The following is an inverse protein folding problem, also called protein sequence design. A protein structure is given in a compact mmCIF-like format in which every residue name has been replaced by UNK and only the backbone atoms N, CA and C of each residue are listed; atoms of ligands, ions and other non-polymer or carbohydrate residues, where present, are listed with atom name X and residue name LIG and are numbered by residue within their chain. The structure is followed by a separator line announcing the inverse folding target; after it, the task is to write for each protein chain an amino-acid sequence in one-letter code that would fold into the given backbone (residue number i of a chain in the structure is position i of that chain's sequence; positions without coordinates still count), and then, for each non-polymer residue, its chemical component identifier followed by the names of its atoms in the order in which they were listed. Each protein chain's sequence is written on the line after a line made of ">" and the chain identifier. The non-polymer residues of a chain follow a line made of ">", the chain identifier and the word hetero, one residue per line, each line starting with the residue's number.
data_IF_070067835063
#
_entry.id   IF_070067835063
#
_cell.length_a   1.000
_cell.length_b   1.000
_cell.length_c   1.000
_cell.angle_alpha   90.00
_cell.angle_beta   90.00
_cell.angle_gamma   90.00
#
_symmetry.space_group_name_H-M   'P 1'
#
loop_
_entity.id
_entity.type
_entity.pdbx_description
1 polymer ?
#
# COMPACT_ATOMS: atom_id res chain seq x y z
N UNK A 1 11.99 4.63 16.63
CA UNK A 1 11.95 3.12 16.25
C UNK A 1 10.89 2.19 15.28
N UNK A 2 9.86 2.90 15.78
CA UNK A 2 8.62 2.03 14.83
C UNK A 2 8.22 2.35 13.70
N UNK A 3 8.81 3.56 13.20
CA UNK A 3 8.99 3.93 12.11
C UNK A 3 9.80 3.06 10.86
N UNK A 4 11.30 2.46 11.48
CA UNK A 4 12.29 1.67 11.02
C UNK A 4 11.62 0.61 10.75
N UNK A 5 10.73 0.15 11.72
CA UNK A 5 10.19 -1.03 11.39
C UNK A 5 9.22 -1.36 9.97
N UNK A 6 8.23 -0.39 10.27
CA UNK A 6 7.40 -0.08 8.96
C UNK A 6 7.97 -0.06 7.49
N UNK A 7 9.42 0.73 7.58
CA UNK A 7 10.06 0.93 6.18
C UNK A 7 10.35 -0.24 5.77
N UNK A 8 10.52 -0.92 6.83
CA UNK A 8 11.73 -2.57 6.28
C UNK A 8 10.69 -3.66 5.79
N UNK A 9 9.15 -3.38 6.31
CA UNK A 9 8.32 -4.34 6.38
C UNK A 9 8.11 -4.38 4.84
N UNK A 10 7.96 -3.30 4.49
CA UNK A 10 7.77 -2.89 3.01
C UNK A 10 8.10 -4.48 2.20
N UNK A 11 7.43 -5.15 1.38
CA UNK A 11 7.68 -6.26 0.78
C UNK A 11 6.81 -6.10 -1.08
N UNK A 12 7.44 -6.25 -2.13
CA UNK A 12 6.91 -6.04 -3.30
C UNK A 12 5.46 -7.16 -3.33
N UNK A 13 5.05 -7.76 -2.74
CA UNK A 13 3.90 -8.77 -2.58
C UNK A 13 3.11 -8.17 -1.17
N UNK A 14 3.36 -7.36 -0.41
CA UNK A 14 2.36 -6.83 0.33
C UNK A 14 2.17 -5.34 -0.76
N UNK A 15 2.59 -4.80 -1.20
CA UNK A 15 2.41 -3.88 -2.27
C UNK A 15 1.35 -4.34 -3.29
N UNK A 16 1.97 -5.85 -3.90
CA UNK A 16 0.41 -6.18 -4.81
C UNK A 16 -0.71 -6.14 -4.21
N UNK A 17 -0.74 -6.89 -2.86
CA UNK A 17 -1.65 -7.24 -1.98
C UNK A 17 -2.84 -6.05 -1.75
N UNK A 18 -1.74 -4.98 -1.01
CA UNK A 18 -2.64 -3.47 -0.58
C UNK A 18 -3.19 -3.09 -2.24
N UNK A 19 -2.52 -3.19 -3.74
CA UNK A 19 -2.91 -2.44 -4.85
C UNK A 19 -4.19 -3.41 -5.02
N UNK A 20 -4.80 -4.58 -4.75
CA UNK A 20 -5.66 -5.22 -5.35
C UNK A 20 -6.74 -4.93 -4.45
N UNK A 21 -6.16 -4.82 -2.69
CA UNK A 21 -7.72 -4.33 -1.79
C UNK A 21 -7.83 -3.46 -2.22
N UNK A 22 -7.11 -1.99 -2.46
CA UNK A 22 -7.39 -0.49 -2.65
C UNK A 22 -8.34 -0.65 -3.70
N UNK A 23 -7.72 -0.92 -4.90
CA UNK A 23 -8.94 -1.07 -6.29
C UNK A 23 -10.05 -1.60 -6.35
N UNK A 24 -10.25 -2.43 -5.46
CA UNK A 24 -11.74 -3.18 -5.11
C UNK A 24 -12.39 -2.19 -4.42
N UNK A 25 -12.06 -1.51 -3.10
CA UNK A 25 -12.52 -0.56 -2.17
C UNK A 25 -12.84 1.18 -3.24
N UNK A 26 -12.04 0.86 -3.98
CA UNK A 26 -12.03 2.65 -4.97
C UNK A 26 -12.98 2.02 -6.53
N UNK A 27 -13.52 0.76 -6.25
CA UNK A 27 -14.30 0.27 -8.11
C UNK A 27 -14.87 1.26 -8.43
N UNK A 28 -15.73 1.87 -7.38
CA UNK A 28 -16.77 2.88 -8.24
C UNK A 28 -16.46 4.39 -8.15
N UNK A 29 -14.64 4.79 -8.38
CA UNK A 29 -14.37 6.00 -8.83
C UNK A 29 -12.85 5.34 -9.49
N UNK A 30 -13.31 5.68 -10.83
CA UNK A 30 -12.44 5.76 -11.93
C UNK A 30 -11.01 5.90 -11.81
N UNK A 31 -10.99 7.57 -11.35
CA UNK A 31 -9.71 8.77 -11.29
C UNK A 31 -9.34 8.03 -10.01
N UNK A 32 -9.75 7.34 -9.13
CA UNK A 32 -9.04 6.96 -7.95
C UNK A 32 -8.07 5.53 -8.15
N UNK A 33 -9.19 4.73 -9.03
CA UNK A 33 -8.27 3.85 -9.51
C UNK A 33 -7.28 3.90 -10.70
N UNK A 34 -7.54 4.62 -11.43
CA UNK A 34 -6.37 5.60 -12.44
C UNK A 34 -5.07 6.04 -11.68
N UNK A 35 -5.39 6.49 -10.62
CA UNK A 35 -4.33 6.94 -10.09
C UNK A 35 -3.29 5.78 -9.61
N UNK A 36 -4.08 4.99 -8.59
CA UNK A 36 -3.82 3.80 -7.68
C UNK A 36 -2.88 2.98 -9.20
N UNK A 37 -3.35 2.37 -10.30
CA UNK A 37 -2.94 2.05 -11.05
C UNK A 37 -1.54 2.21 -11.61
N UNK A 38 -1.24 3.47 -12.01
CA UNK A 38 -0.08 4.95 -11.74
C UNK A 38 0.73 4.58 -10.54
N UNK A 39 -0.07 4.80 -9.52
CA UNK A 39 1.30 4.41 -8.58
C UNK A 39 2.17 3.40 -8.60
N UNK A 40 1.15 2.11 -8.84
CA UNK A 40 1.51 0.69 -8.65
C UNK A 40 2.44 0.20 -9.92
N UNK A 41 2.73 1.00 -11.18
CA UNK A 41 3.40 1.06 -12.30
C UNK A 41 5.16 1.86 -11.67
N UNK A 42 4.62 3.58 -11.30
CA UNK A 42 5.50 3.97 -11.40
C UNK A 42 6.44 3.95 -10.52
N UNK A 43 5.76 2.64 -9.06
CA UNK A 43 6.70 2.85 -7.85
C UNK A 43 7.53 1.52 -8.37
N UNK A 44 7.30 0.58 -9.07
CA UNK A 44 8.57 0.08 -9.69
C UNK A 44 9.41 0.49 -10.82
N UNK A 45 9.20 1.47 -11.31
CA UNK A 45 9.85 2.08 -12.50
C UNK A 45 11.42 3.26 -11.61
N UNK A 46 10.03 3.73 -10.48
CA UNK A 46 11.30 5.10 -10.20
C UNK A 46 11.61 4.52 -8.99
N UNK A 47 12.74 5.22 -8.20
CA UNK A 47 13.31 4.91 -6.87
C UNK A 47 12.51 5.38 -6.00
N UNK A 48 12.15 4.70 -4.64
CA UNK A 48 11.80 5.43 -3.43
C UNK A 48 12.05 4.96 -2.51
N UNK A 49 11.69 6.13 -1.35
CA UNK A 49 12.36 5.82 0.12
C UNK A 49 11.08 6.39 0.92
N UNK A 50 10.80 5.00 2.15
CA UNK A 50 9.63 5.54 2.60
C UNK A 50 9.87 5.38 4.11
N UNK A 51 9.87 6.51 5.24
CA UNK A 51 10.53 6.17 6.55
C UNK A 51 9.35 5.93 7.57
N UNK A 52 7.70 5.62 6.84
CA UNK A 52 6.35 5.23 8.21
C UNK A 52 5.73 6.69 8.30
N UNK A 53 6.23 7.99 7.74
CA UNK A 53 5.05 9.21 7.74
C UNK A 53 5.80 10.02 6.39
N UNK A 54 6.51 10.29 5.56
CA UNK A 54 7.21 10.30 4.78
C UNK A 54 7.56 9.36 3.28
N UNK A 55 7.32 9.80 2.60
CA UNK A 55 7.34 8.87 0.93
C UNK A 55 8.04 9.78 0.08
N UNK A 56 9.39 9.43 -0.14
CA UNK A 56 9.94 10.46 -1.46
C UNK A 56 10.11 9.69 -2.62
N UNK A 57 10.29 10.15 -3.57
CA UNK A 57 9.74 9.79 -4.83
C UNK A 57 10.77 10.25 -6.02
N UNK A 58 11.97 9.50 -6.52
CA UNK A 58 12.88 10.16 -7.22
C UNK A 58 12.02 10.43 -8.66
N UNK A 59 12.05 11.20 -9.64
CA UNK A 59 11.51 11.18 -10.74
C UNK A 59 11.93 10.14 -12.06
N UNK A 60 11.37 9.59 -12.57
CA UNK A 60 11.98 8.62 -13.73
C UNK A 60 12.88 8.83 -14.72
N UNK A 61 12.32 10.30 -14.95
CA UNK A 61 12.72 11.29 -16.44
C UNK A 61 13.44 12.36 -15.61
N UNK A 62 14.28 12.57 -14.67
CA UNK A 62 14.72 13.68 -14.41
C UNK A 62 15.59 13.02 -12.86
N UNK A 63 16.74 12.59 -12.69
CA UNK A 63 16.82 12.05 -11.39
C UNK A 63 17.50 12.93 -10.07
N UNK A 64 17.41 14.07 -10.95
CA UNK A 64 17.38 15.56 -9.59
C UNK A 64 16.39 15.86 -9.15
N UNK A 65 15.34 15.66 -10.12
CA UNK A 65 13.69 15.71 -9.16
C UNK A 65 13.00 14.88 -8.10
N UNK A 66 12.75 15.27 -7.24
CA UNK A 66 12.45 14.35 -6.02
C UNK A 66 11.21 14.64 -5.45
N UNK A 67 10.00 14.05 -5.56
CA UNK A 67 8.60 14.27 -4.90
C UNK A 67 8.48 14.09 -3.43
N UNK A 68 8.23 14.74 -2.76
CA UNK A 68 7.64 14.77 -1.12
C UNK A 68 6.71 14.67 -0.76
N UNK A 69 6.00 13.34 -0.22
CA UNK A 69 4.32 13.20 0.21
C UNK A 69 4.69 12.61 1.23
N UNK A 70 3.47 13.73 2.15
CA UNK A 70 3.09 13.00 3.55
C UNK A 70 2.04 13.37 3.49
N UNK A 71 1.23 12.87 4.71
CA UNK A 71 -0.64 13.20 4.93
C UNK A 71 -0.87 14.64 4.46
N UNK A 72 -0.56 15.56 4.73
CA UNK A 72 -0.54 16.53 4.60
C UNK A 72 -0.54 17.36 3.10
N UNK A 73 -0.30 16.33 2.32
CA UNK A 73 -0.61 16.11 0.28
C UNK A 73 1.02 15.78 -0.22
N UNK A 74 1.10 16.29 -1.28
CA UNK A 74 2.54 16.26 -2.06
C UNK A 74 2.98 17.70 -2.62
N UNK A 75 4.26 17.62 -2.90
CA UNK A 75 4.64 18.85 -3.14
C UNK A 75 5.10 18.82 -4.72
N UNK A 76 4.41 18.12 -5.99
CA UNK A 76 4.07 17.67 -7.26
C UNK A 76 3.19 18.98 -7.25
N UNK A 77 3.18 19.71 -8.45
CA UNK A 77 2.48 20.68 -8.95
C UNK A 77 0.85 20.27 -9.33
N UNK A 78 0.63 18.93 -9.32
CA UNK A 78 -0.90 18.75 -9.27
C UNK A 78 -1.49 18.73 -7.91
N UNK A 79 -0.52 17.91 -6.39
CA UNK A 79 -0.91 18.40 -5.14
C UNK A 79 -0.98 19.64 -4.43
N UNK A 80 0.14 20.63 -4.86
CA UNK A 80 0.34 21.95 -4.53
C UNK A 80 -0.82 22.32 -4.83
N UNK A 81 -1.61 21.92 -6.27
CA UNK A 81 -2.85 22.65 -6.34
C UNK A 81 -4.29 21.87 -6.07
N UNK A 82 -4.29 20.87 -4.63
CA UNK A 82 -5.02 20.17 -3.80
C UNK A 82 -5.32 19.01 -5.13
N UNK A 83 -5.02 19.02 -6.01
CA UNK A 83 -5.39 17.71 -7.36
C UNK A 83 -5.27 16.58 -6.85
N UNK A 84 -5.62 15.75 -7.26
CA UNK A 84 -5.41 14.21 -7.20
C UNK A 84 -4.07 13.94 -7.92
N UNK A 85 -3.15 13.48 -7.25
CA UNK A 85 -1.94 13.12 -8.15
C UNK A 85 -1.52 11.64 -7.27
N UNK A 86 -0.54 10.92 -8.40
CA UNK A 86 -0.17 9.46 -8.27
C UNK A 86 0.49 9.24 -7.04
N UNK A 87 1.48 10.25 -6.82
CA UNK A 87 2.33 10.53 -5.52
C UNK A 87 1.75 10.42 -4.71
N UNK A 88 0.33 10.48 -3.93
CA UNK A 88 -0.39 10.73 -3.25
C UNK A 88 -1.04 9.12 -2.96
N UNK A 89 -1.29 8.92 -4.30
CA UNK A 89 -2.45 7.46 -4.63
C UNK A 89 -0.99 6.12 -3.73
N UNK A 90 0.43 6.61 -4.20
CA UNK A 90 1.49 5.87 -4.26
C UNK A 90 1.85 5.64 -2.46
N UNK A 91 1.83 7.11 -2.15
CA UNK A 91 1.96 7.06 0.03
C UNK A 91 1.25 6.23 0.19
N UNK A 92 -0.71 6.24 0.06
CA UNK A 92 -1.38 5.34 0.47
C UNK A 92 -1.56 3.96 0.19
N UNK A 93 -0.60 3.58 -0.87
CA UNK A 93 -0.44 2.20 -1.49
C UNK A 93 0.84 1.64 -0.41
N UNK A 94 1.64 2.30 -0.39
CA UNK A 94 2.49 1.88 0.71
C UNK A 94 2.40 1.65 2.27
N UNK A 95 1.66 2.83 2.64
CA UNK A 95 0.79 3.02 4.01
C UNK A 95 -0.08 1.76 4.21
N UNK A 96 -0.72 0.94 2.94
CA UNK A 96 -1.48 0.30 3.11
C UNK A 96 -0.74 -1.43 3.43
N UNK A 97 0.08 -1.46 2.38
CA UNK A 97 1.19 -2.47 1.97
C UNK A 97 2.03 -2.30 3.75
N UNK A 98 2.30 -1.92 4.16
CA UNK A 98 2.93 -2.02 5.36
C UNK A 98 2.00 -2.52 6.41
N UNK A 99 1.13 -1.27 6.26
CA UNK A 99 -0.41 -2.10 7.62
C UNK A 99 -0.59 -3.80 7.24
N UNK A 100 -0.52 -3.94 5.93
CA UNK A 100 -0.54 -5.85 5.73
C UNK A 100 0.39 -6.70 6.51
N UNK A 101 1.56 -6.01 6.18
CA UNK A 101 2.55 -6.73 6.64
C UNK A 101 2.80 -6.83 7.95
N UNK A 102 2.53 -5.67 9.05
CA UNK A 102 2.68 -5.81 10.12
C UNK A 102 1.17 -6.99 10.12
N UNK A 103 0.50 -6.91 9.85
CA UNK A 103 -1.16 -7.96 9.86
C UNK A 103 -0.64 -9.33 10.21
N UNK A 104 -0.79 -10.01 11.61
CA UNK A 104 -0.43 -11.15 11.71
C UNK A 104 -1.22 -12.18 10.73
N UNK A 105 -0.24 -13.16 10.25
CA UNK A 105 -1.04 -13.97 9.05
C UNK A 105 -2.08 -14.97 10.34
N UNK A 106 -3.31 -15.08 10.02
CA UNK A 106 -4.50 -15.55 10.87
C UNK A 106 -3.48 -17.44 10.19
N UNK A 107 -3.32 -18.21 11.73
CA UNK A 107 -2.76 -19.26 11.09
C UNK A 107 -4.21 -19.78 10.74
N UNK A 108 -3.55 -20.55 9.79
CA UNK A 108 -4.78 -22.06 9.07
C UNK A 108 -5.14 -22.97 10.01
N UNK A 109 -6.30 -22.62 9.93
CA UNK A 109 -6.49 -24.24 10.93
C UNK A 109 -6.17 -25.75 10.34
N UNK A 110 -5.59 -26.41 11.40
CA UNK A 110 -4.86 -27.54 10.98
C UNK A 110 -5.87 -28.45 10.76
N UNK A 111 -5.41 -29.53 10.03
CA UNK A 111 -6.62 -30.64 9.50
C UNK A 111 -7.65 -31.00 10.70
N UNK A 112 -7.02 -31.49 12.20
CA UNK A 112 -7.17 -31.65 13.26
C UNK A 112 -8.04 -30.43 14.29
N UNK A 113 -7.93 -29.65 14.21
CA UNK A 113 -8.64 -28.69 14.55
C UNK A 113 -9.65 -28.09 14.08
N UNK A 114 -10.15 -28.70 12.44
CA UNK A 114 -11.51 -28.26 11.03
C UNK A 114 -12.23 -29.71 12.13
N UNK A 115 -11.77 -30.95 11.73
CA UNK A 115 -12.02 -32.05 12.16
C UNK A 115 -13.06 -31.79 13.83
N UNK A 116 -12.53 -31.18 14.50
CA UNK A 116 -12.89 -30.74 15.80
C UNK A 116 -14.31 -29.89 15.94
N UNK A 117 -13.80 -29.09 15.05
CA UNK A 117 -14.76 -27.90 14.64
C UNK A 117 -16.21 -28.66 14.14
N UNK A 118 -15.87 -29.67 12.84
CA UNK A 118 -16.98 -30.03 12.19
C UNK A 118 -17.61 -31.13 13.23
N UNK A 119 -16.93 -31.98 14.38
CA UNK A 119 -17.62 -32.81 14.88
C UNK A 119 -18.29 -31.90 16.09
N UNK A 120 -17.75 -30.97 16.54
CA UNK A 120 -18.56 -29.80 17.33
C UNK A 120 -20.15 -29.26 16.99
N UNK A 121 -20.20 -29.31 15.09
CA UNK A 121 -21.22 -28.68 14.45
C UNK A 121 -22.55 -29.59 14.52
N UNK A 122 -21.98 -31.28 14.45
CA UNK A 122 -22.68 -32.28 14.20
C UNK A 122 -23.62 -32.54 15.21
N UNK A 123 -23.63 -32.18 16.33
CA UNK A 123 -23.68 -32.00 18.02
C UNK A 123 -24.86 -31.54 18.46
N UNK A 124 -25.43 -30.39 17.27
CA UNK A 124 -26.53 -29.31 17.25
C UNK A 124 -27.57 -29.27 16.78
#
# INVERSE_FOLDING_TARGET
>A
MRNAILAQSITRQNVGNALRLMRHECRYNAAEVTALNKAGLELEASPWQYDGEMLVITSRTNGNTRYTITFSGCDCKAGQHGRRCWHMAAFLLIQRAAQLALTPVKPRMSDAEYERVLALCDEI
#
